data_IF_205577577244
#
_entry.id   IF_205577577244
#
_cell.length_a   1.000
_cell.length_b   1.000
_cell.length_c   1.000
_cell.angle_alpha   90.00
_cell.angle_beta   90.00
_cell.angle_gamma   90.00
#
_symmetry.space_group_name_H-M   'P 1'
#
loop_
_entity.id
_entity.type
_entity.pdbx_description
1 polymer ?
#
# COMPACT_ATOMS: atom_id res chain seq x y z
N UNK A 1 -27.02 12.69 43.53
CA UNK A 1 -28.21 11.46 42.86
C UNK A 1 -27.42 10.14 42.57
N UNK A 2 -26.94 9.37 43.57
CA UNK A 2 -26.32 8.32 43.16
C UNK A 2 -26.77 6.97 42.54
N UNK A 3 -26.44 6.72 41.01
CA UNK A 3 -26.80 5.86 40.73
C UNK A 3 -25.74 4.57 40.66
N UNK A 4 -26.06 3.65 41.57
CA UNK A 4 -26.11 2.46 41.92
C UNK A 4 -26.05 1.61 40.33
N UNK A 5 -24.49 1.29 40.16
CA UNK A 5 -24.10 0.35 38.43
C UNK A 5 -23.97 -1.01 39.40
N UNK A 6 -25.22 -1.74 39.01
CA UNK A 6 -25.47 -3.03 39.45
C UNK A 6 -23.97 -3.94 38.36
N UNK A 7 -23.08 -4.62 39.97
CA UNK A 7 -22.61 -5.44 39.35
C UNK A 7 -22.33 -6.57 37.97
N UNK A 8 -21.01 -6.79 37.47
CA UNK A 8 -21.14 -7.91 36.55
C UNK A 8 -21.78 -9.04 37.06
N UNK A 9 -22.91 -9.41 35.92
CA UNK A 9 -23.03 -11.09 36.42
C UNK A 9 -22.30 -11.63 36.36
N UNK A 10 -22.10 -12.00 38.36
CA UNK A 10 -21.45 -12.98 38.83
C UNK A 10 -22.46 -14.21 38.55
N UNK A 11 -22.49 -15.35 37.42
CA UNK A 11 -23.31 -16.54 37.80
C UNK A 11 -22.79 -16.99 39.20
N UNK A 12 -23.47 -17.40 40.09
CA UNK A 12 -22.89 -18.00 41.46
C UNK A 12 -22.66 -19.22 40.81
N UNK A 13 -22.84 -20.17 39.77
CA UNK A 13 -22.09 -21.32 39.45
C UNK A 13 -21.11 -22.10 38.29
N UNK A 14 -19.89 -21.51 38.54
CA UNK A 14 -19.27 -21.85 37.70
C UNK A 14 -19.07 -22.62 36.55
N UNK A 15 -19.79 -21.59 36.05
CA UNK A 15 -19.87 -21.93 34.67
C UNK A 15 -18.84 -20.65 33.68
N UNK A 16 -18.37 -20.83 32.78
CA UNK A 16 -17.59 -20.10 31.95
C UNK A 16 -18.90 -18.80 31.32
N UNK A 17 -18.53 -17.53 31.83
CA UNK A 17 -19.69 -16.25 30.96
C UNK A 17 -19.64 -16.42 29.39
N UNK A 18 -20.55 -16.59 29.00
CA UNK A 18 -21.05 -16.69 27.53
C UNK A 18 -19.90 -15.63 26.94
N UNK A 19 -19.42 -15.97 25.97
CA UNK A 19 -18.57 -14.98 25.24
C UNK A 19 -19.18 -13.98 24.49
N UNK A 20 -18.60 -12.71 24.71
CA UNK A 20 -19.65 -11.86 23.52
C UNK A 20 -19.10 -12.17 22.39
N UNK A 21 -20.41 -11.67 21.21
CA UNK A 21 -20.38 -12.03 20.30
C UNK A 21 -19.23 -11.00 19.57
N UNK A 22 -18.93 -10.14 18.43
CA UNK A 22 -18.39 -9.46 17.54
C UNK A 22 -19.08 -7.67 17.73
N UNK A 23 -20.68 -8.15 17.38
CA UNK A 23 -21.56 -7.01 17.72
C UNK A 23 -21.80 -6.11 19.21
N UNK A 24 -21.80 -7.61 19.81
CA UNK A 24 -21.91 -7.05 21.22
C UNK A 24 -21.05 -6.49 22.05
N UNK A 25 -19.71 -6.96 21.48
CA UNK A 25 -18.52 -5.93 22.04
C UNK A 25 -18.44 -4.88 21.75
N UNK A 26 -18.68 -4.74 20.41
CA UNK A 26 -18.87 -3.19 19.55
C UNK A 26 -19.46 -2.49 20.49
N UNK A 27 -20.90 -2.65 20.55
CA UNK A 27 -21.82 -1.95 21.79
C UNK A 27 -21.33 -1.65 23.45
N UNK A 28 -20.36 -2.59 23.52
CA UNK A 28 -19.72 -2.27 25.10
C UNK A 28 -18.91 -1.60 24.91
N UNK A 29 -17.83 -0.86 23.88
CA UNK A 29 -16.95 -0.47 23.54
C UNK A 29 -17.09 1.27 23.44
N UNK A 30 -18.99 1.09 23.05
CA UNK A 30 -19.55 2.65 22.49
C UNK A 30 -20.15 3.11 23.84
N UNK A 31 -20.73 1.94 24.67
CA UNK A 31 -20.96 2.25 25.98
C UNK A 31 -19.79 3.21 26.93
N UNK A 32 -18.43 2.14 26.91
CA UNK A 32 -17.08 2.78 27.87
C UNK A 32 -16.61 4.27 26.65
N UNK A 33 -17.04 4.47 25.73
CA UNK A 33 -16.41 6.08 25.06
C UNK A 33 -17.61 6.68 25.44
N UNK A 34 -19.11 6.08 25.87
CA UNK A 34 -20.43 7.72 26.74
C UNK A 34 -19.79 8.01 27.44
N UNK A 35 -19.54 6.99 28.26
CA UNK A 35 -18.91 7.39 29.62
C UNK A 35 -18.13 7.81 29.96
N UNK A 36 -16.37 7.93 29.09
CA UNK A 36 -15.72 8.56 28.67
C UNK A 36 -16.48 10.05 28.79
N UNK A 37 -16.68 9.96 27.43
CA UNK A 37 -17.22 11.54 27.10
C UNK A 37 -18.03 11.83 27.68
N UNK A 38 -18.98 11.44 28.64
CA UNK A 38 -19.54 12.00 30.05
C UNK A 38 -18.63 12.97 31.07
N UNK A 39 -17.62 11.90 31.66
CA UNK A 39 -16.95 12.66 32.25
C UNK A 39 -15.90 13.20 31.83
N UNK A 40 -15.54 13.78 30.48
CA UNK A 40 -14.90 14.61 29.80
C UNK A 40 -14.78 15.75 29.69
N UNK A 41 -14.41 16.98 30.61
CA UNK A 41 -14.55 18.34 30.75
C UNK A 41 -13.14 18.65 29.65
N UNK A 42 -13.13 19.38 28.50
CA UNK A 42 -12.60 20.22 27.86
C UNK A 42 -11.93 21.28 28.09
N UNK A 43 -10.25 21.31 28.76
CA UNK A 43 -10.30 22.48 29.17
C UNK A 43 -10.31 23.90 28.54
N UNK A 44 -10.15 25.15 28.45
CA UNK A 44 -10.46 26.29 27.91
C UNK A 44 -9.28 26.29 27.05
N UNK A 45 -9.54 26.54 25.82
CA UNK A 45 -8.37 27.03 25.17
C UNK A 45 -7.55 25.67 24.18
N UNK A 46 -8.22 24.69 24.41
CA UNK A 46 -7.63 23.70 24.14
C UNK A 46 -8.44 23.11 22.87
N UNK A 47 -7.84 22.77 21.59
CA UNK A 47 -8.46 22.39 20.20
C UNK A 47 -9.30 21.32 20.56
N UNK A 48 -10.06 21.63 19.90
CA UNK A 48 -11.18 20.22 19.91
C UNK A 48 -10.48 18.28 19.70
N UNK A 49 -10.36 18.02 20.89
CA UNK A 49 -9.67 16.95 20.90
C UNK A 49 -10.30 15.96 19.91
N UNK A 50 -9.82 15.00 18.72
CA UNK A 50 -10.73 14.16 18.03
C UNK A 50 -11.40 13.16 18.64
N UNK A 51 -12.38 12.66 18.59
CA UNK A 51 -13.00 11.55 19.84
C UNK A 51 -12.17 11.19 19.60
N UNK A 52 -11.31 9.84 20.90
CA UNK A 52 -10.70 8.47 20.90
C UNK A 52 -11.56 7.91 20.27
N UNK A 53 -11.00 7.11 19.34
CA UNK A 53 -11.45 5.83 18.54
C UNK A 53 -11.46 4.80 19.96
N UNK A 54 -12.84 3.99 19.15
CA UNK A 54 -13.02 2.61 19.87
C UNK A 54 -11.93 1.77 20.69
N UNK A 55 -10.78 2.00 19.28
CA UNK A 55 -9.48 1.15 19.71
C UNK A 55 -8.93 1.62 21.06
N UNK A 56 -8.94 2.54 21.40
CA UNK A 56 -8.72 3.28 22.70
C UNK A 56 -9.28 2.64 23.73
N UNK A 57 -10.45 2.29 23.86
CA UNK A 57 -11.58 1.80 24.91
C UNK A 57 -11.09 0.36 24.94
N UNK A 58 -10.32 -0.76 24.31
CA UNK A 58 -10.39 -2.28 24.58
C UNK A 58 -9.00 -1.88 25.56
N UNK A 59 -9.74 -3.20 26.43
CA UNK A 59 -8.31 -3.31 27.51
C UNK A 59 -8.05 -4.58 27.63
N UNK A 60 -6.44 -4.99 28.27
CA UNK A 60 -5.78 -5.63 28.57
C UNK A 60 -6.98 -6.80 29.06
N UNK A 61 -7.00 -8.37 28.62
CA UNK A 61 -7.90 -9.18 28.76
C UNK A 61 -9.35 -9.46 28.39
N UNK A 62 -9.75 -8.20 27.22
CA UNK A 62 -11.02 -8.62 26.63
C UNK A 62 -10.52 -9.62 25.77
N UNK A 63 -9.85 -10.04 25.23
CA UNK A 63 -9.40 -11.10 24.34
C UNK A 63 -10.10 -12.65 25.15
N UNK A 64 -10.12 -12.59 26.10
CA UNK A 64 -11.07 -13.99 26.34
C UNK A 64 -13.23 -13.77 26.91
N UNK A 65 -13.06 -12.27 26.93
CA UNK A 65 -14.29 -11.91 26.78
C UNK A 65 -15.12 -12.02 25.48
N UNK A 66 -14.32 -12.02 24.22
CA UNK A 66 -14.81 -12.01 22.56
C UNK A 66 -14.98 -13.37 22.05
N UNK A 67 -15.73 -14.03 20.89
CA UNK A 67 -15.50 -14.85 20.33
C UNK A 67 -15.30 -14.27 19.23
N UNK A 68 -13.53 -14.39 19.33
CA UNK A 68 -13.26 -14.22 17.76
C UNK A 68 -12.69 -15.15 16.69
N UNK A 69 -13.22 -14.91 15.38
CA UNK A 69 -13.01 -15.96 14.25
C UNK A 69 -11.56 -16.58 14.28
N UNK A 70 -11.26 -17.54 14.15
CA UNK A 70 -10.21 -18.51 13.79
C UNK A 70 -9.34 -17.50 13.00
N UNK A 71 -8.15 -17.23 12.93
CA UNK A 71 -7.06 -16.64 12.17
C UNK A 71 -6.85 -17.41 11.13
N UNK A 72 -7.32 -16.77 9.70
CA UNK A 72 -6.88 -17.37 8.41
C UNK A 72 -5.22 -18.09 8.46
N UNK A 73 -5.45 -19.34 7.83
CA UNK A 73 -3.87 -19.97 7.76
C UNK A 73 -3.40 -19.40 7.31
N UNK A 74 -1.97 -19.10 7.82
CA UNK A 74 -1.36 -18.47 7.58
C UNK A 74 -0.11 -18.90 6.08
N UNK A 75 -0.07 -18.10 4.80
CA UNK A 75 0.32 -18.48 3.84
C UNK A 75 1.77 -19.08 4.07
N UNK A 76 2.06 -20.11 3.30
CA UNK A 76 3.08 -20.53 3.12
C UNK A 76 4.19 -19.93 2.23
N UNK A 77 5.22 -19.45 2.12
CA UNK A 77 6.03 -18.80 0.97
C UNK A 77 6.52 -19.64 0.03
N UNK A 78 5.83 -19.31 -1.25
CA UNK A 78 6.94 -20.27 -2.13
C UNK A 78 8.45 -19.48 -1.97
N UNK A 79 9.00 -21.12 -2.39
CA UNK A 79 10.46 -20.79 -2.51
C UNK A 79 11.00 -19.73 -4.20
N UNK A 80 12.24 -18.93 -3.53
CA UNK A 80 12.43 -17.89 -4.62
C UNK A 80 12.82 -18.63 -5.50
N UNK A 81 12.78 -18.38 -7.01
CA UNK A 81 12.98 -18.82 -7.95
C UNK A 81 14.33 -18.00 -8.68
N UNK A 82 15.66 -18.20 -8.21
CA UNK A 82 16.29 -16.94 -8.89
C UNK A 82 16.56 -17.11 -10.69
N UNK A 83 16.44 -16.10 -11.08
CA UNK A 83 16.75 -15.83 -12.76
C UNK A 83 18.50 -15.98 -12.94
N UNK A 84 18.77 -16.42 -13.92
CA UNK A 84 20.14 -16.41 -14.43
C UNK A 84 20.43 -15.36 -15.19
N UNK A 85 21.71 -15.32 -15.81
CA UNK A 85 22.54 -14.43 -15.98
C UNK A 85 21.48 -14.18 -17.83
N UNK A 86 21.53 -15.00 -18.40
CA UNK A 86 21.06 -15.81 -19.75
C UNK A 86 19.32 -14.53 -19.59
N UNK A 87 18.66 -14.67 -18.58
CA UNK A 87 17.31 -14.17 -18.60
C UNK A 87 17.47 -12.95 -18.66
N UNK A 88 18.28 -12.11 -17.94
CA UNK A 88 18.38 -11.02 -17.27
C UNK A 88 18.90 -9.80 -18.66
N UNK A 89 20.29 -10.97 -19.75
CA UNK A 89 20.66 -10.33 -20.63
C UNK A 89 19.70 -10.32 -22.05
N UNK A 90 18.69 -10.98 -22.13
CA UNK A 90 17.86 -11.55 -22.77
C UNK A 90 16.39 -9.84 -22.39
N UNK A 91 16.48 -9.66 -21.18
CA UNK A 91 15.65 -8.33 -20.86
C UNK A 91 16.40 -7.14 -21.44
N UNK A 92 17.38 -7.08 -20.99
CA UNK A 92 18.13 -5.68 -21.33
C UNK A 92 18.03 -5.55 -22.72
N UNK A 93 18.19 -6.73 -23.25
CA UNK A 93 18.35 -6.39 -25.27
C UNK A 93 16.94 -6.07 -25.10
N UNK A 94 15.49 -6.72 -25.11
CA UNK A 94 14.71 -6.62 -25.33
C UNK A 94 14.21 -4.95 -24.85
N UNK A 95 14.84 -4.24 -23.72
CA UNK A 95 14.66 -3.02 -23.25
C UNK A 95 15.29 -2.01 -24.12
N UNK A 96 16.09 -2.35 -24.48
CA UNK A 96 17.10 -1.22 -25.37
C UNK A 96 16.50 -1.13 -26.81
N UNK A 97 15.95 -2.25 -27.42
CA UNK A 97 15.17 -2.65 -28.55
C UNK A 97 13.99 -2.11 -28.56
N UNK A 98 13.15 -2.06 -27.57
CA UNK A 98 12.13 -0.79 -27.13
C UNK A 98 11.98 0.66 -26.69
N UNK A 99 13.16 0.97 -26.50
CA UNK A 99 13.84 2.22 -25.81
C UNK A 99 14.48 2.83 -27.55
N UNK A 100 15.18 2.29 -28.22
CA UNK A 100 15.68 2.50 -30.05
C UNK A 100 14.39 2.92 -30.56
N UNK A 101 13.23 1.59 -30.61
CA UNK A 101 11.54 2.22 -31.49
C UNK A 101 10.97 3.32 -30.82
N UNK A 102 11.19 3.85 -29.29
CA UNK A 102 10.47 4.68 -28.90
C UNK A 102 11.00 6.37 -29.42
N UNK A 103 12.58 6.14 -29.58
CA UNK A 103 13.27 7.10 -29.77
C UNK A 103 12.75 7.57 -31.78
N UNK A 104 13.25 6.36 -32.20
CA UNK A 104 12.74 6.69 -33.70
C UNK A 104 11.17 7.24 -34.09
N UNK A 105 10.39 6.66 -33.24
CA UNK A 105 9.16 7.34 -33.34
C UNK A 105 9.14 8.84 -33.33
N UNK A 106 10.14 9.38 -32.44
CA UNK A 106 9.99 10.73 -31.91
C UNK A 106 10.69 11.52 -32.97
N UNK A 107 11.73 10.75 -33.48
CA UNK A 107 12.60 11.94 -34.53
C UNK A 107 12.09 11.81 -36.30
N UNK A 108 10.94 11.21 -36.26
CA UNK A 108 10.52 11.49 -37.74
C UNK A 108 9.96 12.35 -38.51
N UNK A 109 9.85 13.64 -37.55
CA UNK A 109 9.08 15.38 -37.45
C UNK A 109 10.08 15.83 -38.36
N UNK A 110 10.09 16.57 -39.23
CA UNK A 110 10.77 18.01 -39.34
C UNK A 110 10.51 18.78 -38.11
N UNK A 111 11.72 19.23 -37.03
CA UNK A 111 11.50 20.16 -35.86
C UNK A 111 11.05 21.58 -36.22
N UNK A 112 11.55 21.44 -37.81
CA UNK A 112 11.27 22.46 -37.96
C UNK A 112 9.71 23.20 -38.17
N UNK A 113 9.34 22.03 -38.96
CA UNK A 113 7.49 22.00 -39.32
C UNK A 113 7.10 21.38 -37.80
N UNK A 114 7.22 20.98 -36.96
CA UNK A 114 6.55 20.43 -36.06
C UNK A 114 6.59 21.56 -35.05
N UNK A 115 7.89 22.65 -34.45
CA UNK A 115 7.50 23.56 -33.76
C UNK A 115 6.98 24.87 -34.14
N UNK A 116 7.07 25.12 -35.77
CA UNK A 116 6.88 26.29 -36.39
C UNK A 116 5.56 26.93 -36.42
N UNK A 117 5.06 28.25 -36.16
CA UNK A 117 4.54 29.07 -36.92
C UNK A 117 3.28 29.00 -37.32
N UNK A 118 3.38 27.63 -38.65
CA UNK A 118 1.79 27.45 -39.44
C UNK A 118 1.64 26.22 -38.87
N UNK A 119 1.44 25.39 -37.62
CA UNK A 119 0.27 24.68 -37.03
C UNK A 119 -0.79 25.15 -36.34
N UNK A 120 -1.72 25.73 -36.76
CA UNK A 120 -2.64 26.34 -35.45
C UNK A 120 -2.62 25.70 -33.99
N UNK A 121 -3.02 26.90 -33.20
CA UNK A 121 -2.42 25.86 -31.77
C UNK A 121 -3.03 24.71 -31.11
N UNK A 122 -4.25 24.22 -31.68
CA UNK A 122 -4.53 23.23 -31.22
C UNK A 122 -3.69 21.97 -31.73
N UNK A 123 -2.69 21.92 -33.32
CA UNK A 123 -2.06 20.93 -33.53
C UNK A 123 -1.21 21.04 -32.58
N UNK A 124 -0.51 22.27 -32.46
CA UNK A 124 0.57 22.05 -31.73
C UNK A 124 0.52 21.73 -30.78
N UNK A 125 -0.17 21.67 -29.92
CA UNK A 125 -0.87 21.40 -28.39
C UNK A 125 -0.47 20.13 -28.29
N UNK A 126 -1.50 19.20 -29.27
CA UNK A 126 -1.20 17.55 -29.77
C UNK A 126 -0.05 17.21 -29.96
N UNK A 127 0.74 17.48 -30.51
CA UNK A 127 1.74 17.22 -30.99
C UNK A 127 2.92 17.52 -30.01
N UNK A 128 2.80 18.52 -28.99
CA UNK A 128 3.53 18.53 -27.36
C UNK A 128 2.83 17.18 -26.61
N UNK A 129 2.00 17.09 -26.59
CA UNK A 129 1.36 16.23 -25.66
C UNK A 129 1.61 14.45 -26.41
N UNK A 130 2.11 14.36 -27.41
CA UNK A 130 2.58 13.02 -28.01
C UNK A 130 4.06 13.13 -27.65
N UNK A 131 5.04 13.92 -27.30
CA UNK A 131 6.49 14.07 -27.47
C UNK A 131 6.67 13.99 -26.01
N UNK A 132 5.48 14.14 -25.18
CA UNK A 132 5.57 14.69 -23.75
C UNK A 132 5.28 12.97 -23.38
N UNK A 133 4.21 12.08 -23.98
CA UNK A 133 4.06 10.83 -23.66
C UNK A 133 5.04 9.96 -24.12
N UNK A 134 5.73 10.08 -25.47
CA UNK A 134 6.98 9.31 -25.49
C UNK A 134 8.02 9.82 -24.81
N UNK A 135 8.24 10.57 -24.60
CA UNK A 135 9.63 10.78 -22.95
C UNK A 135 9.32 10.49 -21.83
N UNK A 136 7.65 10.06 -21.86
CA UNK A 136 7.06 9.62 -20.27
C UNK A 136 7.30 7.90 -20.44
N UNK A 137 7.18 7.41 -21.78
CA UNK A 137 7.69 6.56 -21.97
C UNK A 137 9.20 5.38 -22.12
N UNK A 138 9.96 6.77 -22.41
CA UNK A 138 11.30 6.38 -22.81
C UNK A 138 11.72 6.22 -21.06
N UNK A 139 11.40 7.16 -20.13
CA UNK A 139 11.88 7.26 -18.83
C UNK A 139 11.69 5.90 -18.12
N UNK A 140 10.30 5.60 -18.66
CA UNK A 140 9.53 4.20 -17.82
C UNK A 140 10.12 3.25 -17.77
N UNK A 141 10.59 3.20 -19.23
CA UNK A 141 11.86 2.10 -20.22
C UNK A 141 13.44 1.83 -19.52
N UNK A 142 13.69 3.29 -19.65
CA UNK A 142 15.19 3.32 -19.13
C UNK A 142 14.94 2.93 -17.24
N UNK A 143 14.51 3.42 -16.78
CA UNK A 143 14.29 2.71 -15.17
C UNK A 143 14.03 1.09 -15.50
N UNK A 144 13.56 0.59 -15.82
CA UNK A 144 13.27 -0.59 -16.39
C UNK A 144 14.78 -1.46 -16.49
N UNK A 145 15.27 -0.76 -17.18
CA UNK A 145 16.71 -1.40 -18.40
C UNK A 145 17.77 -1.06 -17.08
N UNK A 146 17.77 0.14 -16.37
CA UNK A 146 18.70 0.01 -14.92
C UNK A 146 18.58 -0.79 -14.20
N UNK A 147 17.16 -1.30 -13.79
CA UNK A 147 17.36 -2.31 -12.98
C UNK A 147 17.66 -4.20 -13.28
N UNK A 148 17.02 -4.38 -14.99
CA UNK A 148 17.70 -5.09 -15.18
C UNK A 148 18.89 -5.19 -15.66
N UNK A 149 19.98 -4.49 -15.76
CA UNK A 149 21.37 -4.35 -15.54
C UNK A 149 21.60 -4.78 -14.28
N UNK A 150 21.22 -4.30 -12.97
CA UNK A 150 21.46 -3.91 -11.43
C UNK A 150 21.44 -5.80 -11.25
N UNK A 151 20.26 -6.18 -11.97
CA UNK A 151 19.77 -7.88 -11.53
C UNK A 151 21.17 -8.63 -12.60
N UNK A 152 21.28 -8.14 -13.90
CA UNK A 152 22.71 -9.12 -14.57
C UNK A 152 23.22 -9.16 -13.77
N UNK A 153 24.10 -7.78 -13.38
CA UNK A 153 25.48 -8.21 -12.43
C UNK A 153 25.52 -9.33 -11.13
N UNK A 154 23.86 -8.79 -10.54
CA UNK A 154 23.75 -9.64 -9.06
C UNK A 154 24.19 -11.46 -9.90
N UNK A 155 23.02 -11.78 -10.61
CA UNK A 155 23.46 -12.65 -10.83
C UNK A 155 25.14 -13.23 -12.23
N UNK A 156 25.63 -12.58 -12.80
CA UNK A 156 26.65 -12.97 -13.18
C UNK A 156 27.86 -13.17 -11.87
N UNK A 157 27.49 -12.29 -11.01
CA UNK A 157 28.31 -12.66 -9.70
C UNK A 157 27.97 -14.01 -9.02
N UNK A 158 26.72 -14.18 -9.31
CA UNK A 158 26.38 -15.41 -8.35
C UNK A 158 26.65 -16.53 -8.96
N UNK A 159 26.78 -16.56 -10.50
CA UNK A 159 26.99 -17.97 -11.25
C UNK A 159 28.50 -17.47 -11.47
N UNK A 160 29.57 -16.67 -11.13
CA UNK A 160 31.12 -17.10 -11.08
C UNK A 160 31.25 -17.28 -9.74
N UNK A 161 31.11 -17.47 -8.61
CA UNK A 161 30.88 -18.01 -7.31
C UNK A 161 29.96 -19.40 -7.39
N UNK A 162 29.68 -19.75 -7.79
CA UNK A 162 28.97 -21.09 -8.01
C UNK A 162 29.95 -21.99 -9.49
N UNK A 163 30.66 -21.38 -9.97
CA UNK A 163 31.66 -22.09 -10.92
C UNK A 163 33.02 -22.28 -10.57
N UNK A 164 33.37 -21.23 -9.50
CA UNK A 164 34.79 -21.33 -8.96
C UNK A 164 34.67 -22.93 -7.97
#
# INVERSE_FOLDING_TARGET
MTATIQGAPTDPAGAPARKLTGDQYMELLLARQAEFMAQYEPRPGAKALLAPTLETFVRAGDEDLVELPEPPPKRVPAPRRYRPASFWRGRVQALDAQMAAVSASVDLGDRAAAGGVGLGPKRNARHRKRMDAALQRYVALKKHRDHAEMMLRSATAREQKQGD
#
